data_IF_961037268305
#
_entry.id   IF_961037268305
#
_cell.length_a   1.000
_cell.length_b   1.000
_cell.length_c   1.000
_cell.angle_alpha   90.00
_cell.angle_beta   90.00
_cell.angle_gamma   90.00
#
_symmetry.space_group_name_H-M   'P 1'
#
loop_
_entity.id
_entity.type
_entity.pdbx_description
1 polymer ?
#
# COMPACT_ATOMS: atom_id res chain seq x y z
N UNK A 1 42.71 27.28 42.96
CA UNK A 1 41.12 26.23 42.56
C UNK A 1 41.62 26.47 41.37
N UNK A 2 41.15 24.91 40.78
CA UNK A 2 40.95 24.44 39.20
C UNK A 2 39.81 23.56 39.52
N UNK A 3 39.03 24.11 39.06
CA UNK A 3 37.20 22.59 38.85
C UNK A 3 37.50 22.14 37.73
N UNK A 4 37.75 21.08 37.48
CA UNK A 4 37.49 20.32 36.13
C UNK A 4 36.39 19.72 35.96
N UNK A 5 36.15 20.39 34.93
CA UNK A 5 34.47 19.72 34.59
C UNK A 5 34.53 18.67 33.53
N UNK A 6 34.11 17.85 34.03
CA UNK A 6 33.97 16.05 33.53
C UNK A 6 32.60 16.13 32.72
N UNK A 7 32.40 16.42 31.43
CA UNK A 7 31.49 16.40 30.39
C UNK A 7 31.10 14.67 30.12
N UNK A 8 30.01 14.37 30.95
CA UNK A 8 30.16 12.73 31.01
C UNK A 8 28.29 12.50 29.47
N UNK A 9 29.04 11.98 28.22
CA UNK A 9 28.41 11.78 27.23
C UNK A 9 27.61 10.75 27.18
N UNK A 10 26.27 11.19 28.08
CA UNK A 10 25.35 9.83 27.35
C UNK A 10 25.02 9.85 26.51
N UNK A 11 25.24 8.61 25.73
CA UNK A 11 24.81 7.99 24.70
C UNK A 11 23.30 7.40 24.80
N UNK A 12 22.27 8.64 24.00
CA UNK A 12 21.09 7.14 24.01
C UNK A 12 20.99 6.93 23.08
N UNK A 13 21.02 5.63 23.15
CA UNK A 13 20.81 4.32 22.09
C UNK A 13 19.55 4.65 22.03
N UNK A 14 18.67 5.51 21.01
CA UNK A 14 17.34 5.15 20.84
C UNK A 14 17.27 3.55 20.11
N UNK A 15 16.99 2.60 20.75
CA UNK A 15 16.22 1.45 20.45
C UNK A 15 15.21 1.31 19.73
N UNK A 16 15.44 1.41 18.61
CA UNK A 16 14.05 1.08 17.72
C UNK A 16 13.28 -0.11 18.32
N UNK A 17 11.66 0.55 18.50
CA UNK A 17 10.57 -0.15 18.70
C UNK A 17 10.45 -1.22 17.45
N UNK A 18 10.14 -2.59 17.67
CA UNK A 18 9.64 -3.33 16.69
C UNK A 18 8.43 -3.23 16.65
N UNK A 19 7.97 -3.62 14.91
CA UNK A 19 6.92 -3.42 14.55
C UNK A 19 5.66 -4.48 14.88
N UNK A 20 4.68 -3.80 15.26
CA UNK A 20 3.62 -4.64 15.90
C UNK A 20 3.25 -5.73 14.85
N UNK A 21 2.79 -6.71 15.43
CA UNK A 21 2.59 -7.94 15.00
C UNK A 21 1.49 -7.70 13.88
N UNK A 22 0.35 -6.91 13.64
CA UNK A 22 -0.69 -6.59 13.16
C UNK A 22 -0.16 -5.88 11.64
N UNK A 23 1.09 -5.30 11.53
CA UNK A 23 1.92 -4.55 10.64
C UNK A 23 2.65 -5.60 9.44
N UNK A 24 2.73 -6.58 9.59
CA UNK A 24 3.53 -7.68 8.65
C UNK A 24 2.03 -8.35 7.24
N UNK A 25 0.82 -8.63 8.04
CA UNK A 25 -0.48 -9.23 7.40
C UNK A 25 -0.73 -7.87 6.46
N UNK A 26 -0.98 -6.81 7.11
CA UNK A 26 -1.41 -5.77 6.49
C UNK A 26 -0.96 -5.74 4.66
N UNK A 27 0.66 -5.21 5.09
CA UNK A 27 1.77 -5.31 4.22
C UNK A 27 1.50 -6.47 3.19
N UNK A 28 1.32 -7.51 3.67
CA UNK A 28 1.26 -8.42 3.06
C UNK A 28 0.32 -8.75 1.83
N UNK A 29 -1.20 -8.20 2.58
CA UNK A 29 -1.82 -8.07 1.73
C UNK A 29 -2.15 -6.85 0.60
N UNK A 30 -1.12 -5.71 0.82
CA UNK A 30 -0.81 -4.63 0.13
C UNK A 30 -0.46 -4.74 -1.04
N UNK A 31 1.18 -6.07 -0.76
CA UNK A 31 1.72 -6.06 -2.33
C UNK A 31 1.18 -7.25 -2.65
N UNK A 32 0.13 -8.41 -2.42
CA UNK A 32 -1.03 -9.09 -2.94
C UNK A 32 -1.66 -7.93 -3.76
N UNK A 33 -2.48 -7.41 -3.54
CA UNK A 33 -2.97 -6.19 -4.30
C UNK A 33 -2.44 -5.78 -5.22
N UNK A 34 -1.09 -5.39 -4.93
CA UNK A 34 -0.41 -4.63 -6.07
C UNK A 34 -0.01 -5.52 -7.24
N UNK A 35 0.21 -6.52 -6.65
CA UNK A 35 0.75 -7.57 -7.58
C UNK A 35 -0.31 -7.99 -8.73
N UNK A 36 -2.19 -7.99 -8.56
CA UNK A 36 -2.44 -7.55 -9.19
C UNK A 36 -2.33 -6.90 -10.75
N UNK A 37 -2.15 -5.79 -10.22
CA UNK A 37 -1.79 -4.61 -11.30
C UNK A 37 -1.35 -4.99 -12.79
N UNK A 38 -0.66 -6.63 -12.42
CA UNK A 38 0.34 -6.84 -13.71
C UNK A 38 -0.62 -7.11 -15.07
N UNK A 39 -1.75 -8.14 -13.82
CA UNK A 39 -2.40 -8.88 -14.74
C UNK A 39 -3.81 -7.54 -14.94
N UNK A 40 -3.84 -6.45 -14.69
CA UNK A 40 -4.85 -5.61 -14.92
C UNK A 40 -4.29 -5.06 -16.41
N UNK A 41 -2.69 -5.04 -16.25
CA UNK A 41 -2.09 -4.11 -16.73
C UNK A 41 -2.29 -4.71 -18.21
N UNK A 42 -1.93 -6.00 -18.52
CA UNK A 42 -2.09 -6.85 -19.38
C UNK A 42 -3.54 -6.81 -20.24
N UNK A 43 -4.73 -6.75 -19.15
CA UNK A 43 -5.94 -6.97 -19.59
C UNK A 43 -5.89 -5.38 -20.40
N UNK A 44 -5.78 -4.05 -19.97
CA UNK A 44 -6.00 -2.94 -20.72
C UNK A 44 -4.92 -2.80 -21.75
N UNK A 45 -3.93 -3.39 -21.35
CA UNK A 45 -2.90 -3.11 -22.95
C UNK A 45 -3.66 -4.25 -24.55
N UNK A 46 -4.12 -5.14 -24.05
CA UNK A 46 -5.19 -6.28 -25.22
C UNK A 46 -6.09 -5.01 -25.51
N UNK A 47 -6.82 -4.64 -24.44
CA UNK A 47 -8.06 -4.21 -24.82
C UNK A 47 -8.27 -2.47 -24.61
N UNK A 48 -7.07 -1.71 -24.62
CA UNK A 48 -6.51 -0.51 -25.52
C UNK A 48 -7.40 0.57 -24.13
N UNK A 49 -8.11 0.14 -23.26
CA UNK A 49 -8.90 0.90 -22.19
C UNK A 49 -7.96 1.48 -20.94
N UNK A 50 -8.14 2.54 -20.66
CA UNK A 50 -7.16 3.71 -19.60
C UNK A 50 -7.36 3.03 -18.47
N UNK A 51 -6.07 3.12 -18.06
CA UNK A 51 -5.44 2.85 -16.62
C UNK A 51 -6.36 3.40 -15.76
N UNK A 52 -7.02 4.72 -15.94
CA UNK A 52 -8.22 5.45 -14.98
C UNK A 52 -9.44 5.21 -15.42
N UNK A 53 -9.96 4.76 -14.43
CA UNK A 53 -11.67 4.73 -14.69
C UNK A 53 -11.99 5.16 -13.36
N UNK A 54 -12.12 6.39 -12.88
CA UNK A 54 -13.10 7.28 -12.12
C UNK A 54 -14.30 6.70 -11.96
N UNK A 55 -14.84 6.49 -12.24
CA UNK A 55 -16.37 5.76 -12.23
C UNK A 55 -16.23 4.12 -11.68
N UNK A 56 -15.35 3.84 -11.87
CA UNK A 56 -15.16 2.52 -11.24
C UNK A 56 -14.32 2.51 -10.10
N UNK A 57 -13.58 3.70 -9.39
CA UNK A 57 -13.15 3.49 -8.22
C UNK A 57 -13.53 4.98 -7.57
N UNK A 58 -14.59 5.52 -7.91
CA UNK A 58 -15.74 6.06 -6.99
C UNK A 58 -16.45 4.76 -6.78
N UNK A 59 -16.84 4.30 -7.66
CA UNK A 59 -17.58 2.70 -6.76
C UNK A 59 -17.05 1.78 -5.97
N UNK A 60 -15.42 1.82 -5.91
CA UNK A 60 -14.92 1.37 -5.34
C UNK A 60 -14.65 2.01 -3.67
N UNK A 61 -14.57 2.78 -3.64
CA UNK A 61 -13.83 3.90 -2.48
C UNK A 61 -15.58 4.23 -1.52
N UNK A 62 -16.60 4.44 -2.67
CA UNK A 62 -18.01 4.46 -1.82
C UNK A 62 -18.32 2.81 -1.02
N UNK A 63 -17.74 1.97 -1.56
CA UNK A 63 -17.90 0.76 -1.17
C UNK A 63 -17.40 0.57 0.21
N UNK A 64 -15.93 0.76 0.22
CA UNK A 64 -15.30 0.37 1.30
C UNK A 64 -15.72 1.98 2.58
N UNK A 65 -16.10 2.46 2.30
CA UNK A 65 -16.40 4.07 3.10
C UNK A 65 -17.87 3.64 3.60
N UNK A 66 -18.67 2.78 2.65
CA UNK A 66 -20.19 1.93 3.12
C UNK A 66 -19.89 0.71 4.11
N UNK A 67 -18.93 0.22 4.41
CA UNK A 67 -18.55 -1.00 4.62
C UNK A 67 -17.36 -0.97 5.94
N UNK A 68 -16.89 0.25 5.99
CA UNK A 68 -16.04 0.36 7.19
C UNK A 68 -16.38 0.48 8.52
N UNK A 69 -17.44 0.58 9.15
CA UNK A 69 -17.88 0.76 10.36
C UNK A 69 -18.34 -0.66 10.70
N UNK A 70 -18.82 -1.77 9.56
CA UNK A 70 -18.60 -3.06 10.19
C UNK A 70 -17.13 -3.82 10.58
N UNK A 71 -16.00 -2.80 10.04
CA UNK A 71 -14.82 -3.25 10.51
C UNK A 71 -14.40 -2.37 11.66
N UNK A 72 -15.32 -1.64 12.02
CA UNK A 72 -14.91 -0.37 13.27
C UNK A 72 -13.81 0.29 12.66
N UNK A 73 -14.09 1.16 11.97
CA UNK A 73 -12.99 1.85 11.01
C UNK A 73 -13.87 3.33 10.90
N UNK A 74 -13.17 4.45 11.06
CA UNK A 74 -13.32 5.38 10.44
C UNK A 74 -13.67 5.30 9.20
N UNK A 75 -14.78 5.89 8.12
CA UNK A 75 -15.67 6.04 7.13
C UNK A 75 -14.35 6.63 6.70
N UNK A 76 -13.97 7.78 7.21
CA UNK A 76 -12.33 8.64 5.99
C UNK A 76 -11.48 7.62 6.02
N UNK A 77 -10.93 6.69 6.94
CA UNK A 77 -9.85 6.69 7.01
C UNK A 77 -9.64 5.41 6.37
N UNK A 78 -10.67 4.68 6.04
CA UNK A 78 -11.15 3.63 4.99
C UNK A 78 -10.86 4.37 3.42
N UNK A 79 -11.66 5.24 3.55
CA UNK A 79 -11.44 6.14 1.86
C UNK A 79 -10.00 6.69 1.60
N UNK A 80 -9.28 7.28 2.59
CA UNK A 80 -8.00 7.55 2.35
C UNK A 80 -7.07 6.09 1.98
N UNK A 81 -6.87 5.29 2.76
CA UNK A 81 -6.58 4.40 2.90
C UNK A 81 -6.62 3.57 1.42
N UNK A 82 -7.88 3.12 1.34
CA UNK A 82 -8.35 2.55 -0.21
C UNK A 82 -7.79 3.64 -1.27
N UNK A 83 -7.90 4.70 -1.54
CA UNK A 83 -7.79 5.66 -2.42
C UNK A 83 -5.69 5.72 -2.59
N UNK A 84 -5.43 5.63 -1.45
CA UNK A 84 -3.70 5.10 -1.67
C UNK A 84 -3.57 3.50 -2.44
N UNK A 85 -4.55 2.50 -2.17
CA UNK A 85 -4.35 1.52 -2.65
C UNK A 85 -4.65 1.69 -4.35
N UNK A 86 -5.27 2.48 -4.66
CA UNK A 86 -5.99 2.64 -6.29
C UNK A 86 -5.10 3.42 -6.79
N UNK A 87 -4.54 4.56 -6.36
CA UNK A 87 -3.13 5.10 -6.85
C UNK A 87 -1.75 4.48 -6.93
N UNK A 88 -1.60 3.68 -5.71
CA UNK A 88 -0.55 2.59 -6.11
C UNK A 88 -0.26 1.67 -7.42
N UNK A 89 -1.48 0.79 -7.79
CA UNK A 89 -2.06 0.47 -8.56
C UNK A 89 -1.90 1.09 -10.09
N UNK A 90 -2.18 1.87 -10.14
CA UNK A 90 -2.34 2.92 -11.13
C UNK A 90 -0.57 3.29 -11.66
N UNK A 91 -0.05 3.42 -10.55
CA UNK A 91 1.40 3.58 -10.80
C UNK A 91 2.32 2.61 -11.62
N UNK A 92 1.87 0.74 -10.98
CA UNK A 92 2.68 0.31 -11.25
C UNK A 92 2.13 -0.52 -13.10
N UNK A 93 0.54 -0.07 -13.18
CA UNK A 93 0.02 -0.19 -14.68
C UNK A 93 0.36 0.64 -15.59
N UNK A 94 0.60 1.86 -15.10
CA UNK A 94 1.19 2.78 -16.04
C UNK A 94 2.70 3.01 -16.41
N UNK A 95 3.56 2.33 -15.20
CA UNK A 95 4.95 1.97 -15.44
C UNK A 95 4.78 0.96 -16.36
N UNK A 96 4.44 -0.28 -16.33
CA UNK A 96 4.40 -1.46 -17.83
C UNK A 96 3.63 -1.33 -18.61
N UNK A 97 2.62 -0.20 -18.95
CA UNK A 97 1.76 0.00 -20.19
C UNK A 97 3.12 0.99 -20.51
N UNK A 98 3.77 1.66 -19.97
CA UNK A 98 5.15 2.57 -20.74
C UNK A 98 6.20 1.88 -21.02
N UNK A 99 6.75 0.96 -20.65
CA UNK A 99 7.52 -0.11 -20.97
C UNK A 99 7.59 -0.87 -21.80
N UNK A 100 6.30 -1.02 -21.92
CA UNK A 100 5.53 -2.37 -23.25
C UNK A 100 5.39 -1.38 -24.35
N UNK A 101 4.71 0.01 -24.46
CA UNK A 101 5.20 0.53 -25.69
C UNK A 101 6.43 0.62 -26.30
N UNK A 102 7.40 1.35 -25.05
CA UNK A 102 9.02 1.42 -25.70
C UNK A 102 9.61 0.21 -26.57
N UNK A 103 9.24 -1.26 -26.03
CA UNK A 103 9.44 -2.54 -26.06
C UNK A 103 8.84 -2.90 -27.31
N UNK A 104 8.14 -2.13 -27.97
CA UNK A 104 6.39 -2.65 -28.78
C UNK A 104 5.66 -4.13 -28.43
N UNK A 105 5.72 -4.61 -27.40
CA UNK A 105 5.01 -5.80 -27.03
C UNK A 105 4.98 -5.60 -25.70
N UNK A 106 3.82 -6.26 -24.82
CA UNK A 106 3.82 -6.93 -23.65
C UNK A 106 4.25 -8.48 -23.69
N UNK A 107 4.57 -8.70 -22.32
CA UNK A 107 4.80 -9.79 -22.49
C UNK A 107 3.82 -11.01 -22.33
N UNK A 108 4.14 -12.42 -22.53
CA UNK A 108 2.62 -13.47 -22.80
C UNK A 108 2.44 -13.96 -21.47
N UNK A 109 2.66 -13.15 -20.90
CA UNK A 109 2.06 -13.88 -19.49
C UNK A 109 0.44 -14.16 -19.20
N UNK A 110 -0.26 -14.62 -18.20
CA UNK A 110 -1.54 -15.31 -18.13
C UNK A 110 -2.60 -13.99 -18.32
N UNK A 111 -3.78 -13.75 -19.07
CA UNK A 111 -4.82 -12.48 -19.29
C UNK A 111 -5.85 -13.00 -18.48
N UNK A 112 -5.77 -13.08 -17.57
CA UNK A 112 -7.34 -13.71 -16.90
C UNK A 112 -8.59 -12.55 -16.96
N UNK A 113 -9.55 -13.21 -17.20
CA UNK A 113 -10.38 -11.94 -17.24
C UNK A 113 -10.90 -11.21 -16.04
N UNK A 114 -10.75 -9.81 -16.09
CA UNK A 114 -10.63 -8.07 -15.34
C UNK A 114 -12.42 -8.79 -14.76
N UNK A 115 -13.09 -9.02 -15.07
CA UNK A 115 -14.67 -9.55 -14.50
C UNK A 115 -14.78 -10.72 -13.56
N UNK A 116 -14.39 -11.78 -14.64
CA UNK A 116 -14.90 -12.98 -13.79
C UNK A 116 -13.79 -13.29 -13.14
N UNK A 117 -12.43 -13.34 -13.25
CA UNK A 117 -11.82 -13.17 -12.21
C UNK A 117 -10.50 -12.36 -11.55
N UNK A 118 -10.56 -11.34 -11.99
CA UNK A 118 -9.83 -10.42 -11.36
C UNK A 118 -10.71 -9.68 -10.10
N UNK A 119 -11.46 -9.07 -10.27
CA UNK A 119 -12.82 -8.69 -9.58
C UNK A 119 -12.75 -9.35 -8.15
N UNK A 120 -13.49 -10.59 -8.15
CA UNK A 120 -13.48 -11.42 -7.43
C UNK A 120 -12.48 -11.33 -6.64
N UNK A 121 -11.13 -11.59 -6.60
CA UNK A 121 -9.79 -11.84 -6.32
C UNK A 121 -9.71 -10.25 -5.14
N UNK A 122 -9.91 -8.94 -6.22
CA UNK A 122 -9.78 -7.66 -5.04
C UNK A 122 -10.74 -7.70 -4.18
N UNK A 123 -11.83 -7.88 -4.59
CA UNK A 123 -13.28 -7.67 -3.14
C UNK A 123 -12.63 -8.80 -2.22
N UNK A 124 -12.35 -10.03 -2.21
CA UNK A 124 -12.00 -10.79 -1.19
C UNK A 124 -10.71 -10.04 -0.63
N UNK A 125 -9.43 -9.46 -1.62
CA UNK A 125 -8.36 -8.95 -0.79
C UNK A 125 -8.84 -7.10 0.12
N UNK A 126 -10.11 -6.79 -0.38
CA UNK A 126 -10.69 -5.61 0.28
C UNK A 126 -11.33 -5.75 1.54
N UNK A 127 -12.10 -6.93 1.16
CA UNK A 127 -12.50 -7.52 3.03
C UNK A 127 -11.28 -7.40 4.11
N UNK A 128 -10.79 -8.36 3.50
CA UNK A 128 -9.07 -8.70 4.67
C UNK A 128 -8.48 -7.24 4.55
N UNK A 129 -7.87 -6.52 3.73
CA UNK A 129 -7.62 -5.28 3.72
C UNK A 129 -8.46 -4.93 4.47
N UNK A 130 -9.34 -4.06 4.96
CA UNK A 130 -10.46 -3.03 5.69
C UNK A 130 -10.08 -4.00 7.16
N UNK A 131 -10.31 -5.63 7.23
CA UNK A 131 -10.03 -6.00 8.71
C UNK A 131 -8.87 -5.60 9.26
N UNK A 132 -7.52 -6.02 8.47
CA UNK A 132 -6.13 -5.56 8.84
C UNK A 132 -5.66 -4.02 8.85
N UNK A 133 -6.41 -3.32 8.48
CA UNK A 133 -6.36 -2.06 8.84
C UNK A 133 -6.88 -1.55 10.11
N UNK A 134 -8.37 -2.15 10.02
CA UNK A 134 -8.62 -2.47 11.74
C UNK A 134 -7.87 -2.36 12.65
N UNK A 135 -7.27 -3.53 12.58
CA UNK A 135 -6.19 -4.76 13.34
C UNK A 135 -5.23 -3.71 13.86
N UNK A 136 -4.54 -2.84 12.48
CA UNK A 136 -3.53 -1.99 12.69
C UNK A 136 -3.91 -0.29 13.35
N UNK A 137 -4.82 -0.21 13.26
CA UNK A 137 -5.45 0.70 13.77
C UNK A 137 -5.28 1.84 14.75
N UNK A 138 -4.78 0.73 15.80
CA UNK A 138 -4.42 0.96 17.40
C UNK A 138 -2.75 2.25 17.16
N UNK A 139 -2.13 1.64 16.46
CA UNK A 139 -0.57 1.92 16.03
C UNK A 139 -0.30 3.11 15.09
N UNK A 140 -1.72 3.34 14.43
CA UNK A 140 -1.27 4.55 13.40
C UNK A 140 -0.55 5.25 14.02
N UNK A 141 -1.26 5.85 15.19
CA UNK A 141 -0.57 7.52 15.74
C UNK A 141 0.96 7.16 16.72
N UNK A 142 1.48 6.07 16.89
CA UNK A 142 2.38 5.55 17.44
C UNK A 142 3.86 6.22 16.51
N UNK A 143 4.49 7.50 17.36
CA UNK A 143 6.06 7.81 16.99
C UNK A 143 6.70 6.90 15.79
N UNK A 144 7.11 5.75 16.26
CA UNK A 144 7.68 5.04 15.38
C UNK A 144 7.20 4.03 14.15
N UNK A 145 5.87 4.45 13.53
CA UNK A 145 4.98 3.90 12.92
C UNK A 145 5.15 4.67 11.35
N UNK A 146 6.33 6.00 11.10
CA UNK A 146 6.79 6.07 9.55
C UNK A 146 7.80 5.50 9.35
N UNK A 147 8.50 4.92 10.57
CA UNK A 147 9.91 4.15 10.72
C UNK A 147 9.51 2.75 10.09
N UNK A 148 8.90 2.04 10.78
CA UNK A 148 8.10 0.61 10.51
C UNK A 148 7.92 0.36 9.37
N UNK A 149 6.88 1.95 8.65
CA UNK A 149 6.58 1.51 7.14
C UNK A 149 8.00 1.51 5.95
N UNK A 150 8.88 2.95 6.81
CA UNK A 150 10.26 2.80 5.53
C UNK A 150 10.68 1.72 5.58
N UNK A 151 10.89 0.80 6.84
CA UNK A 151 11.93 -0.09 6.81
C UNK A 151 11.31 -1.40 6.19
N UNK A 152 9.58 -1.31 6.09
CA UNK A 152 9.28 -2.54 5.35
C UNK A 152 9.24 -2.57 3.68
N UNK A 153 8.89 -1.21 3.18
CA UNK A 153 8.74 -0.73 2.23
C UNK A 153 10.46 -1.05 1.30
N UNK A 154 11.21 -0.89 2.41
CA UNK A 154 12.43 -0.93 1.51
C UNK A 154 12.84 -2.55 1.91
N UNK A 155 12.54 -3.46 2.70
CA UNK A 155 12.55 -4.81 2.56
C UNK A 155 12.99 -5.86 1.04
N UNK A 156 11.90 -5.24 0.31
CA UNK A 156 12.41 -5.85 -1.15
C UNK A 156 13.43 -5.40 -1.83
N UNK A 157 14.24 -6.65 -1.49
CA UNK A 157 15.97 -5.94 -2.42
C UNK A 157 15.71 -6.60 -3.70
N UNK A 158 15.66 -5.87 -5.02
CA UNK A 158 15.64 -6.05 -6.59
C UNK A 158 14.13 -5.71 -7.04
N UNK A 159 13.45 -5.01 -6.38
CA UNK A 159 12.20 -5.04 -7.65
C UNK A 159 11.67 -3.11 -7.43
N UNK A 160 12.16 -2.26 -7.82
CA UNK A 160 12.39 -1.23 -7.18
C UNK A 160 11.09 -0.37 -7.67
N UNK A 161 10.05 -1.14 -8.72
CA UNK A 161 8.80 -0.87 -9.40
C UNK A 161 7.63 -1.51 -8.09
N UNK A 162 8.11 -2.51 -7.52
CA UNK A 162 7.23 -2.43 -6.25
C UNK A 162 8.06 -2.10 -4.86
N UNK A 163 8.88 -1.48 -4.61
CA UNK A 163 9.26 -0.53 -3.68
C UNK A 163 8.53 0.97 -3.54
N UNK A 164 8.43 1.24 -4.97
CA UNK A 164 7.89 2.52 -4.57
C UNK A 164 6.57 2.62 -5.40
N UNK A 165 5.39 1.79 -5.24
CA UNK A 165 4.16 1.11 -5.07
C UNK A 165 4.07 0.69 -3.92
N UNK A 166 4.70 0.16 -2.78
CA UNK A 166 4.79 0.09 -1.84
C UNK A 166 4.84 1.14 -0.84
N UNK A 167 5.73 2.53 -0.76
CA UNK A 167 6.03 3.52 -0.66
C UNK A 167 4.11 4.18 -1.07
N UNK A 168 4.24 4.28 -2.25
CA UNK A 168 2.72 5.11 -2.52
C UNK A 168 1.78 4.27 -1.93
N UNK A 169 1.35 3.41 -1.74
CA UNK A 169 0.29 1.80 -1.35
C UNK A 169 0.56 2.24 0.59
N UNK A 170 1.16 2.94 1.20
CA UNK A 170 1.18 2.56 2.65
C UNK A 170 1.60 4.62 3.17
N UNK A 171 1.67 5.58 2.14
CA UNK A 171 2.23 7.31 2.14
C UNK A 171 0.95 7.47 3.51
N UNK A 172 -0.12 7.32 3.35
CA UNK A 172 -1.19 7.35 4.94
C UNK A 172 -1.61 6.29 5.68
N UNK A 173 -1.00 5.52 5.66
CA UNK A 173 -1.13 4.78 6.81
C UNK A 173 -1.16 5.20 8.32
N UNK A 174 0.66 5.84 8.46
CA UNK A 174 0.52 6.92 9.79
C UNK A 174 -0.29 8.09 9.69
N UNK A 175 -0.74 8.26 10.83
CA UNK A 175 -1.31 9.42 11.34
C UNK A 175 -0.58 10.60 12.43
N UNK A 176 -0.61 11.39 12.26
CA UNK A 176 0.26 12.21 13.18
C UNK A 176 -1.40 12.35 13.94
N UNK A 177 -0.74 12.33 15.70
CA UNK A 177 -1.65 13.06 16.69
C UNK A 177 -1.90 14.30 16.60
N UNK A 178 -3.19 15.25 16.25
CA UNK A 178 -3.50 16.20 16.07
C UNK A 178 -3.25 17.13 17.63
#
# INVERSE_FOLDING_TARGET
MKYRFAIALLFISASASAAPPALEPLLKSIAERLAIADQVALSKWDSHKPVEDKKREQEVIANVTAQASSYKLDPAAAEQFFSAQIEANKLVQYTHLSDWQLQGKAPDDPRPDLVKQIRPQLDLLQKRLLQQLADFSPQRTDPDCPRWLAQAAHAPLNDPLRQLAMIRATAELCTRPT
#
